data_IF_543801407655
#
_entry.id   IF_543801407655
#
_cell.length_a   1.000
_cell.length_b   1.000
_cell.length_c   1.000
_cell.angle_alpha   90.00
_cell.angle_beta   90.00
_cell.angle_gamma   90.00
#
_symmetry.space_group_name_H-M   'P 1'
#
loop_
_entity.id
_entity.type
_entity.pdbx_description
1 polymer ?
#
# COMPACT_ATOMS: atom_id res chain seq x y z
N UNK A 1 -0.94 24.08 46.54
CA UNK A 1 -0.48 24.39 45.53
C UNK A 1 -1.41 23.52 44.61
N UNK A 2 -1.94 24.43 43.33
CA UNK A 2 -2.99 24.38 42.72
C UNK A 2 -2.24 23.54 41.16
N UNK A 3 -2.76 22.76 40.50
CA UNK A 3 -3.03 22.13 39.13
C UNK A 3 -2.14 22.12 38.09
N UNK A 4 -1.92 21.54 37.41
CA UNK A 4 -2.56 21.00 35.91
C UNK A 4 -2.85 19.82 35.79
N UNK A 5 -3.74 19.42 35.05
CA UNK A 5 -4.46 19.64 34.08
C UNK A 5 -4.01 18.03 32.88
N UNK A 6 -5.15 17.37 32.83
CA UNK A 6 -5.56 16.44 31.08
C UNK A 6 -4.39 16.68 30.46
N UNK A 7 -4.27 15.30 30.29
CA UNK A 7 -3.63 14.51 28.86
C UNK A 7 -5.03 13.54 28.69
N UNK A 8 -6.08 13.83 28.02
CA UNK A 8 -6.90 13.32 26.97
C UNK A 8 -6.33 13.51 25.63
N UNK A 9 -5.43 12.63 25.66
CA UNK A 9 -5.31 11.74 24.45
C UNK A 9 -5.91 10.46 24.01
N UNK A 10 -6.96 10.29 24.06
CA UNK A 10 -7.54 9.05 23.46
C UNK A 10 -8.49 9.27 23.06
N UNK A 11 -8.20 9.47 21.45
CA UNK A 11 -8.87 9.50 20.46
C UNK A 11 -9.64 8.27 20.18
N UNK A 12 -10.19 7.78 20.86
CA UNK A 12 -11.20 6.42 21.07
C UNK A 12 -11.89 7.13 19.25
N UNK A 13 -10.95 6.62 18.32
CA UNK A 13 -12.22 6.23 17.31
C UNK A 13 -12.93 5.22 17.51
N UNK A 14 -14.14 5.32 17.67
CA UNK A 14 -14.89 4.69 17.97
C UNK A 14 -15.60 3.74 16.68
N UNK A 15 -14.57 2.79 16.25
CA UNK A 15 -14.19 1.57 15.18
C UNK A 15 -15.88 1.16 15.91
N UNK A 16 -17.21 0.90 15.39
CA UNK A 16 -17.70 -0.22 16.18
C UNK A 16 -17.37 -1.60 16.04
N UNK A 17 -16.64 -2.41 16.67
CA UNK A 17 -16.59 -3.47 17.06
C UNK A 17 -17.70 -4.41 16.40
N UNK A 18 -17.35 -4.84 15.30
CA UNK A 18 -18.17 -5.45 14.60
C UNK A 18 -18.12 -6.96 15.42
N UNK A 19 -19.32 -7.85 15.59
CA UNK A 19 -19.52 -9.01 16.01
C UNK A 19 -18.60 -9.94 15.02
N UNK A 20 -18.95 -11.17 15.50
CA UNK A 20 -18.12 -12.29 14.41
C UNK A 20 -19.10 -12.44 13.53
N UNK A 21 -20.72 -12.31 13.62
CA UNK A 21 -21.79 -13.01 12.56
C UNK A 21 -21.73 -11.95 11.38
N UNK A 22 -21.69 -10.29 12.11
CA UNK A 22 -21.38 -9.37 11.35
C UNK A 22 -19.94 -9.45 10.08
N UNK A 23 -18.65 -9.97 10.87
CA UNK A 23 -17.99 -10.16 10.07
C UNK A 23 -17.81 -11.06 8.74
N UNK A 24 -18.32 -12.46 9.50
CA UNK A 24 -18.81 -13.46 8.32
C UNK A 24 -19.54 -12.90 7.45
N UNK A 25 -21.02 -11.95 7.83
CA UNK A 25 -22.01 -11.59 6.53
C UNK A 25 -21.28 -10.49 5.97
N UNK A 26 -20.46 -9.99 6.27
CA UNK A 26 -19.44 -8.74 5.34
C UNK A 26 -18.45 -9.46 4.38
N UNK A 27 -18.08 -11.02 5.05
CA UNK A 27 -16.68 -11.67 4.13
C UNK A 27 -18.12 -12.20 3.01
N UNK A 28 -18.94 -13.02 3.42
CA UNK A 28 -19.67 -13.30 2.42
C UNK A 28 -20.29 -12.29 1.15
N UNK A 29 -20.74 -10.92 1.93
CA UNK A 29 -20.93 -10.00 0.43
C UNK A 29 -19.68 -9.56 -0.48
N UNK A 30 -18.88 -9.85 0.39
CA UNK A 30 -17.49 -9.28 -0.22
C UNK A 30 -17.00 -10.58 -1.38
N UNK A 31 -17.28 -11.08 -0.67
CA UNK A 31 -17.31 -12.65 -1.73
C UNK A 31 -18.12 -12.93 -2.99
N UNK A 32 -19.05 -12.39 -2.80
CA UNK A 32 -20.39 -12.27 -3.90
C UNK A 32 -20.48 -11.07 -4.65
N UNK A 33 -19.09 -10.48 -4.42
CA UNK A 33 -19.17 -8.66 -5.01
C UNK A 33 -18.40 -8.96 -6.58
N UNK A 34 -18.80 -8.49 -7.61
CA UNK A 34 -18.51 -8.21 -8.99
C UNK A 34 -16.98 -7.69 -8.91
N UNK A 35 -16.72 -6.52 -8.42
CA UNK A 35 -15.89 -5.74 -8.29
C UNK A 35 -14.74 -6.42 -7.81
N UNK A 36 -15.24 -7.20 -6.47
CA UNK A 36 -13.77 -8.09 -5.54
C UNK A 36 -13.87 -9.35 -6.32
N UNK A 37 -14.87 -10.03 -7.39
CA UNK A 37 -14.41 -10.50 -8.14
C UNK A 37 -13.55 -10.72 -9.54
N UNK A 38 -13.42 -9.06 -9.83
CA UNK A 38 -12.35 -8.52 -10.26
C UNK A 38 -10.70 -8.87 -10.42
N UNK A 39 -10.20 -9.16 -11.53
CA UNK A 39 -8.72 -9.29 -11.21
C UNK A 39 -7.63 -8.13 -10.15
N UNK A 40 -7.67 -8.47 -9.17
CA UNK A 40 -7.01 -7.45 -8.94
C UNK A 40 -5.60 -6.60 -9.18
N UNK A 41 -5.28 -5.79 -8.95
CA UNK A 41 -4.63 -4.86 -9.74
C UNK A 41 -3.20 -5.57 -9.98
N UNK A 42 -3.03 -5.94 -8.51
CA UNK A 42 -1.55 -6.65 -8.00
C UNK A 42 -1.01 -8.50 -9.39
N UNK A 43 -2.69 -8.74 -9.54
CA UNK A 43 -2.79 -9.54 -10.89
C UNK A 43 -2.21 -9.48 -11.87
N UNK A 44 -2.89 -7.97 -12.12
CA UNK A 44 -2.44 -7.51 -13.78
C UNK A 44 -0.93 -6.81 -13.81
N UNK A 45 -0.42 -6.56 -12.71
CA UNK A 45 0.75 -6.02 -12.56
C UNK A 45 1.45 -7.40 -12.73
N UNK A 46 1.27 -8.72 -12.29
CA UNK A 46 2.29 -9.83 -12.95
C UNK A 46 1.98 -10.52 -13.69
N UNK A 47 0.99 -10.05 -14.20
CA UNK A 47 0.05 -10.39 -16.02
C UNK A 47 1.35 -9.76 -16.90
N UNK A 48 1.00 -8.40 -16.99
CA UNK A 48 1.91 -7.56 -17.52
C UNK A 48 3.65 -7.58 -17.37
N UNK A 49 4.10 -7.85 -16.32
CA UNK A 49 5.45 -8.30 -15.78
C UNK A 49 5.61 -9.73 -16.40
N UNK A 50 5.25 -10.40 -16.64
CA UNK A 50 5.21 -12.01 -17.68
C UNK A 50 5.57 -11.90 -18.64
N UNK A 51 5.31 -10.96 -19.56
CA UNK A 51 5.63 -10.58 -20.78
C UNK A 51 7.10 -9.47 -21.14
N UNK A 52 7.39 -8.87 -19.84
CA UNK A 52 8.86 -8.23 -19.70
C UNK A 52 10.24 -9.51 -19.71
N UNK A 53 10.94 -9.34 -20.78
CA UNK A 53 12.14 -10.40 -20.25
C UNK A 53 12.72 -9.84 -19.54
N UNK A 54 13.33 -11.13 -18.71
CA UNK A 54 14.22 -10.49 -17.32
C UNK A 54 16.07 -9.94 -17.95
N UNK A 55 15.91 -9.87 -18.95
CA UNK A 55 17.39 -8.78 -19.42
C UNK A 55 16.77 -7.70 -19.14
N UNK A 56 15.72 -7.14 -19.77
CA UNK A 56 15.21 -5.72 -19.37
C UNK A 56 14.77 -5.37 -17.90
N UNK A 57 14.15 -6.20 -17.13
CA UNK A 57 14.11 -6.19 -15.51
C UNK A 57 15.40 -5.76 -15.10
N UNK A 58 16.23 -6.42 -15.66
CA UNK A 58 17.55 -5.93 -14.65
C UNK A 58 18.32 -5.15 -15.44
N UNK A 59 17.98 -4.75 -16.42
CA UNK A 59 18.58 -3.29 -16.73
C UNK A 59 17.85 -2.23 -16.47
N UNK A 60 16.37 -2.07 -16.47
CA UNK A 60 15.88 -0.98 -15.79
C UNK A 60 14.95 -0.88 -14.65
N UNK A 61 15.06 -1.90 -14.00
CA UNK A 61 14.51 -2.23 -13.08
C UNK A 61 14.98 -1.39 -11.68
N UNK A 62 14.63 -0.36 -10.63
CA UNK A 62 15.33 0.12 -9.68
C UNK A 62 15.39 -0.87 -9.02
N UNK A 63 16.75 -0.88 -8.17
CA UNK A 63 17.20 -1.70 -7.11
C UNK A 63 17.22 -0.85 -5.88
N UNK A 64 16.59 0.08 -5.93
CA UNK A 64 16.75 1.19 -4.67
C UNK A 64 15.63 1.77 -3.88
N UNK A 65 15.00 0.87 -4.89
CA UNK A 65 13.18 1.25 -4.22
C UNK A 65 12.92 2.22 -4.38
N UNK A 66 12.39 3.15 -3.06
CA UNK A 66 11.82 5.11 -2.95
C UNK A 66 12.80 5.48 -2.60
N UNK A 67 14.52 5.12 -2.76
CA UNK A 67 15.23 6.16 -2.61
C UNK A 67 15.48 7.60 -3.54
N UNK A 68 15.74 6.82 -4.73
CA UNK A 68 15.63 7.74 -5.86
C UNK A 68 14.39 8.16 -6.43
N UNK A 69 13.58 8.00 -5.80
CA UNK A 69 11.92 7.95 -6.44
C UNK A 69 11.98 9.68 -7.00
N UNK A 70 12.43 10.85 -6.84
CA UNK A 70 12.47 12.13 -7.51
C UNK A 70 13.33 11.90 -8.77
N UNK A 71 14.51 11.10 -8.50
CA UNK A 71 15.11 10.76 -10.09
C UNK A 71 14.15 10.04 -10.95
N UNK A 72 13.45 9.07 -10.86
CA UNK A 72 12.66 8.46 -11.64
C UNK A 72 11.02 9.17 -11.90
N UNK A 73 11.02 10.02 -11.28
CA UNK A 73 9.68 10.79 -11.67
C UNK A 73 10.01 11.83 -12.09
N UNK A 74 10.93 13.02 -11.84
CA UNK A 74 11.67 14.02 -11.98
C UNK A 74 12.66 14.66 -12.41
N UNK A 75 13.48 13.33 -12.96
CA UNK A 75 15.24 13.51 -13.96
C UNK A 75 16.48 13.97 -12.12
N UNK A 76 15.57 14.14 -10.93
CA UNK A 76 16.62 14.35 -10.49
C UNK A 76 18.29 13.99 -10.23
N UNK A 77 19.54 14.38 -9.66
CA UNK A 77 20.08 13.59 -9.41
C UNK A 77 20.01 12.19 -8.53
N UNK A 78 20.67 11.46 -8.69
CA UNK A 78 20.37 10.02 -7.89
C UNK A 78 21.32 10.15 -6.55
N UNK A 79 21.05 9.97 -5.26
CA UNK A 79 21.72 9.71 -4.53
C UNK A 79 23.00 9.24 -4.31
N UNK A 80 23.31 7.90 -5.08
CA UNK A 80 24.19 7.38 -5.26
C UNK A 80 25.33 7.66 -6.03
N UNK A 81 25.05 8.63 -6.66
CA UNK A 81 26.29 9.68 -8.20
C UNK A 81 26.90 10.65 -7.55
N UNK A 82 26.47 10.99 -6.15
CA UNK A 82 27.41 12.07 -5.20
C UNK A 82 28.22 11.32 -4.24
N UNK A 83 28.90 10.56 -4.50
CA UNK A 83 29.85 10.14 -3.81
C UNK A 83 31.50 9.54 -4.83
#
# INVERSE_FOLDING_TARGET
MTNLNNHSTSNTSEEPELSMEELDAKWDALENDPEFLAKPIWQQIIEIGNVVPQSEWRKHFPRDFARNFEHYMYGAPREDEEE
#
